data_IF_621440279790
#
_entry.id   IF_621440279790
#
_cell.length_a   1.000
_cell.length_b   1.000
_cell.length_c   1.000
_cell.angle_alpha   90.00
_cell.angle_beta   90.00
_cell.angle_gamma   90.00
#
_symmetry.space_group_name_H-M   'P 1'
#
loop_
_entity.id
_entity.type
_entity.pdbx_description
1 polymer ?
#
# COMPACT_ATOMS: atom_id res chain seq x y z
N UNK A 1 30.53 -32.09 -1.04
CA UNK A 1 29.42 -31.34 -2.29
C UNK A 1 28.37 -29.61 -0.92
N UNK A 2 29.38 -28.70 -0.99
CA UNK A 2 29.02 -27.34 -0.36
C UNK A 2 27.56 -27.02 -1.37
N UNK A 3 26.80 -27.32 -0.20
CA UNK A 3 25.62 -26.57 -0.50
C UNK A 3 25.36 -25.13 0.22
N UNK A 4 25.87 -24.41 -0.50
CA UNK A 4 26.24 -22.82 -0.26
C UNK A 4 24.69 -22.38 -1.69
N UNK A 5 24.04 -22.75 -1.15
CA UNK A 5 22.47 -22.28 -1.67
C UNK A 5 21.89 -21.11 -0.63
N UNK A 6 22.40 -19.86 -0.68
CA UNK A 6 21.61 -18.88 -0.18
C UNK A 6 20.40 -18.34 -0.66
N UNK A 7 19.65 -19.24 -1.53
CA UNK A 7 18.69 -18.12 -1.69
C UNK A 7 17.32 -18.92 -0.76
N UNK A 8 17.48 -20.17 -0.71
CA UNK A 8 16.30 -21.04 0.08
C UNK A 8 15.87 -20.69 1.56
N UNK A 9 17.11 -20.14 2.11
CA UNK A 9 16.97 -19.75 3.69
C UNK A 9 16.40 -18.17 3.75
N UNK A 10 16.52 -17.38 3.00
CA UNK A 10 16.24 -15.97 2.97
C UNK A 10 14.33 -15.78 2.59
N UNK A 11 14.41 -16.84 1.83
CA UNK A 11 13.02 -17.14 1.46
C UNK A 11 11.71 -17.70 2.24
N UNK A 12 12.55 -18.82 3.01
CA UNK A 12 11.47 -19.40 4.05
C UNK A 12 11.54 -19.11 6.00
N UNK A 13 13.20 -18.17 6.04
CA UNK A 13 13.22 -18.00 7.24
C UNK A 13 12.14 -17.08 7.92
N UNK A 14 11.03 -16.03 7.57
CA UNK A 14 10.44 -14.90 7.71
C UNK A 14 8.55 -15.72 7.73
N UNK A 15 8.74 -16.75 6.98
CA UNK A 15 6.88 -17.11 7.24
C UNK A 15 6.88 -18.21 8.39
N UNK A 16 8.16 -18.81 9.13
CA UNK A 16 7.95 -19.46 10.39
C UNK A 16 7.66 -18.98 11.93
N UNK A 17 8.38 -17.99 11.85
CA UNK A 17 8.09 -16.62 13.31
C UNK A 17 7.78 -15.51 13.25
N UNK A 18 5.78 -16.05 13.41
CA UNK A 18 5.65 -15.09 14.60
C UNK A 18 4.99 -13.88 14.03
N UNK A 19 3.04 -14.16 14.31
CA UNK A 19 2.21 -13.01 14.80
C UNK A 19 2.01 -12.30 13.46
N UNK A 20 1.34 -12.51 12.20
CA UNK A 20 0.10 -11.62 11.52
C UNK A 20 -0.46 -10.68 12.85
N UNK A 21 -0.31 -9.93 13.26
CA UNK A 21 -0.61 -8.72 14.13
C UNK A 21 -2.14 -8.63 13.54
N UNK A 22 -3.54 -9.10 13.01
CA UNK A 22 -4.42 -8.98 12.63
C UNK A 22 -4.98 -7.87 12.83
N UNK A 23 -5.18 -6.83 13.66
CA UNK A 23 -5.59 -5.63 13.66
C UNK A 23 -4.74 -4.22 13.25
N UNK A 24 -3.37 -4.68 13.19
CA UNK A 24 -2.68 -3.24 12.76
C UNK A 24 -2.61 -2.96 11.15
N UNK A 25 -2.63 -4.08 10.36
CA UNK A 25 -2.73 -3.95 9.17
C UNK A 25 -3.50 -3.18 8.05
N UNK A 26 -4.82 -3.26 8.66
CA UNK A 26 -6.36 -2.19 7.85
C UNK A 26 -5.56 -0.96 8.39
N UNK A 27 -5.19 -0.61 9.45
CA UNK A 27 -4.67 0.67 10.29
C UNK A 27 -3.73 1.23 9.16
N UNK A 28 -2.81 0.76 8.47
CA UNK A 28 -1.55 0.77 8.03
C UNK A 28 -2.04 1.05 6.71
N UNK A 29 -3.13 0.03 5.87
CA UNK A 29 -3.35 0.41 4.83
C UNK A 29 -4.04 1.77 4.42
N UNK A 30 -5.11 2.04 5.38
CA UNK A 30 -5.83 3.27 5.62
C UNK A 30 -4.70 4.64 5.49
N UNK A 31 -3.66 4.81 6.52
CA UNK A 31 -2.64 5.49 6.61
C UNK A 31 -1.65 5.62 5.10
N UNK A 32 -1.34 4.27 4.81
CA UNK A 32 -0.64 4.57 3.74
C UNK A 32 -1.36 5.00 2.71
N UNK A 33 -2.67 4.56 2.51
CA UNK A 33 -3.64 5.76 1.60
C UNK A 33 -3.89 6.87 1.93
N UNK A 34 -4.37 7.70 2.95
CA UNK A 34 -4.17 8.97 3.29
C UNK A 34 -2.67 9.51 3.29
N UNK A 35 -1.55 8.67 3.12
CA UNK A 35 -0.50 9.30 2.79
C UNK A 35 -0.27 9.83 1.26
N UNK A 36 -0.67 8.71 0.39
CA UNK A 36 -0.59 8.76 -0.98
C UNK A 36 -1.55 9.96 -1.47
N UNK A 37 -2.68 10.14 -0.87
CA UNK A 37 -4.05 11.28 -1.14
C UNK A 37 -3.26 12.71 -0.95
N UNK A 38 -2.65 12.53 0.14
CA UNK A 38 -1.89 13.71 0.58
C UNK A 38 -0.58 14.05 -0.46
N UNK A 39 -0.05 13.24 -0.96
CA UNK A 39 1.17 13.00 -1.80
C UNK A 39 0.69 14.09 -3.44
N UNK A 40 -0.65 13.23 -3.72
CA UNK A 40 -1.37 13.17 -5.01
C UNK A 40 -2.07 14.95 -4.50
N UNK A 41 -2.31 15.45 -3.71
CA UNK A 41 -2.63 16.60 -3.33
C UNK A 41 -4.10 16.38 -3.33
N UNK A 42 -5.11 15.36 -2.92
CA UNK A 42 -6.04 15.05 -2.81
C UNK A 42 -6.77 14.94 -1.82
N UNK A 43 -7.58 15.62 -0.96
CA UNK A 43 -8.14 15.76 0.42
C UNK A 43 -8.61 14.12 0.67
N UNK A 44 -8.48 13.98 1.97
CA UNK A 44 -8.62 12.28 2.28
C UNK A 44 -9.93 12.24 3.09
N UNK A 45 -10.88 13.49 3.15
CA UNK A 45 -12.33 13.80 3.12
C UNK A 45 -13.01 13.33 1.93
N UNK A 46 -12.32 13.95 0.87
CA UNK A 46 -13.49 13.54 -0.32
C UNK A 46 -13.12 12.81 -1.53
N UNK A 47 -12.26 11.85 -1.00
CA UNK A 47 -11.59 10.82 -2.03
C UNK A 47 -12.95 10.12 -1.90
N UNK A 48 -13.89 9.46 -1.02
CA UNK A 48 -14.97 8.04 -1.00
C UNK A 48 -15.96 9.20 -1.92
N UNK A 49 -16.04 9.97 -1.80
CA UNK A 49 -17.43 10.66 -3.18
C UNK A 49 -16.54 10.47 -4.55
N UNK A 50 -15.29 10.97 -4.43
CA UNK A 50 -14.41 11.11 -5.96
C UNK A 50 -14.17 9.42 -6.45
N UNK A 51 -13.87 8.57 -5.59
CA UNK A 51 -14.24 7.18 -5.68
C UNK A 51 -15.28 6.53 -6.48
N UNK A 52 -16.62 6.91 -6.15
CA UNK A 52 -17.89 7.13 -6.26
C UNK A 52 -17.99 7.27 -8.28
N UNK A 53 -17.06 8.09 -8.66
CA UNK A 53 -17.21 8.79 -9.92
C UNK A 53 -16.00 8.45 -10.44
N UNK A 54 -16.05 7.11 -10.68
CA UNK A 54 -14.42 6.60 -11.90
C UNK A 54 -13.84 7.18 -12.44
N UNK A 55 -14.92 8.46 -13.42
CA UNK A 55 -14.42 9.16 -14.21
C UNK A 55 -13.26 10.37 -13.25
N UNK A 56 -14.14 10.75 -12.99
CA UNK A 56 -13.63 12.02 -11.86
C UNK A 56 -12.24 11.32 -11.28
N UNK A 57 -12.39 10.28 -10.46
CA UNK A 57 -11.27 9.64 -10.07
C UNK A 57 -9.79 9.35 -10.79
N UNK A 58 -10.24 8.81 -11.78
CA UNK A 58 -9.28 9.04 -12.82
C UNK A 58 -8.43 10.23 -13.28
N UNK A 59 -9.08 11.44 -13.55
CA UNK A 59 -9.09 12.95 -13.79
C UNK A 59 -7.86 12.89 -12.62
N UNK A 60 -8.57 13.14 -11.67
CA UNK A 60 -7.97 13.79 -10.09
C UNK A 60 -6.56 12.72 -9.95
N UNK A 61 -6.16 11.64 -10.19
CA UNK A 61 -4.94 10.96 -10.06
C UNK A 61 -4.37 11.54 -11.07
N UNK A 62 -4.42 11.14 -12.27
CA UNK A 62 -3.63 11.55 -13.72
C UNK A 62 -3.24 13.09 -12.85
N UNK A 63 -4.28 14.24 -12.79
CA UNK A 63 -3.36 15.27 -12.56
C UNK A 63 -2.56 15.05 -11.24
N UNK A 64 -2.73 14.88 -10.23
CA UNK A 64 -1.66 14.89 -8.57
C UNK A 64 -0.53 14.04 -9.28
N UNK A 65 -0.21 12.81 -10.33
CA UNK A 65 0.78 12.30 -10.21
C UNK A 65 1.75 12.81 -11.63
N UNK A 66 0.87 14.13 -12.08
CA UNK A 66 1.93 14.54 -13.20
C UNK A 66 2.41 16.12 -12.53
N UNK A 67 2.85 15.66 -11.13
CA UNK A 67 3.46 16.71 -10.56
C UNK A 67 5.29 15.86 -10.73
#
# INVERSE_FOLDING_TARGET
>A
MDDERLPKRLFYGDVAIGSCQQGGQARRYKDTLKTYLKQLQINPESWEDLARNRSAWRRTVKTGAAI
#
